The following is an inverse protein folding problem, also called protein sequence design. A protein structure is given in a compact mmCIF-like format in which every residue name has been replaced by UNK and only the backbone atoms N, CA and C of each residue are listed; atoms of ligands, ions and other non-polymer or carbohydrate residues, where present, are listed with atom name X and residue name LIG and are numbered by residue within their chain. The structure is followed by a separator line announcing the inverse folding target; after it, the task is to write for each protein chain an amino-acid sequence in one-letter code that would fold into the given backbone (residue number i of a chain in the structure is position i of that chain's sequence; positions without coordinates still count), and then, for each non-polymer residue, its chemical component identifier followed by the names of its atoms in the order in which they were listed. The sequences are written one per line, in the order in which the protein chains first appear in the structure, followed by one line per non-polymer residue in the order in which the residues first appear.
data_IF_426265106266
#
_entry.id   IF_426265106266
#
_cell.length_a   1.000
_cell.length_b   1.000
_cell.length_c   1.000
_cell.angle_alpha   90.00
_cell.angle_beta   90.00
_cell.angle_gamma   90.00
#
_symmetry.space_group_name_H-M   'P 1'
#
loop_
_entity.id
_entity.type
_entity.pdbx_description
1 polymer ?
#
# COMPACT_ATOMS: atom_id res chain seq x y z
N UNK A 1 28.43 -17.67 -2.49
CA UNK A 1 27.44 -16.47 -3.05
C UNK A 1 27.05 -17.76 -4.13
N UNK A 2 25.20 -18.28 -4.35
CA UNK A 2 25.23 -18.93 -5.25
C UNK A 2 24.83 -18.02 -5.89
N UNK A 3 24.32 -18.92 -7.77
CA UNK A 3 24.42 -18.51 -8.82
C UNK A 3 22.64 -18.50 -8.60
N UNK A 4 22.26 -17.52 -9.85
CA UNK A 4 20.45 -18.48 -9.47
C UNK A 4 19.43 -17.19 -8.97
N UNK A 5 20.03 -16.46 -8.36
CA UNK A 5 19.00 -15.25 -7.56
C UNK A 5 17.61 -14.96 -8.21
N UNK A 6 17.88 -15.02 -9.29
CA UNK A 6 16.47 -14.74 -10.44
C UNK A 6 15.70 -15.63 -10.74
N UNK A 7 15.83 -16.97 -10.17
CA UNK A 7 15.13 -18.18 -10.32
C UNK A 7 14.13 -17.89 -9.21
N UNK A 8 13.85 -17.18 -8.09
CA UNK A 8 13.37 -17.57 -6.88
C UNK A 8 12.48 -15.80 -6.44
N UNK A 9 12.17 -15.05 -7.71
CA UNK A 9 11.82 -13.60 -7.55
C UNK A 9 9.87 -14.21 -7.41
N UNK A 10 9.54 -12.90 -6.79
CA UNK A 10 7.91 -13.23 -6.58
C UNK A 10 7.21 -13.06 -7.54
N UNK A 11 5.88 -13.33 -7.76
CA UNK A 11 5.39 -13.09 -8.92
C UNK A 11 4.58 -11.30 -8.68
N UNK A 12 4.97 -11.07 -9.05
CA UNK A 12 4.56 -9.15 -9.07
C UNK A 12 2.78 -8.99 -10.11
N UNK A 13 1.95 -8.87 -9.23
CA UNK A 13 0.64 -8.48 -9.23
C UNK A 13 0.72 -6.67 -9.91
N UNK A 14 -0.08 -6.41 -10.86
CA UNK A 14 -0.67 -5.23 -11.41
C UNK A 14 -0.81 -4.51 -10.42
N UNK A 15 -0.56 -2.85 -10.60
CA UNK A 15 -1.16 -2.16 -9.46
C UNK A 15 -2.34 -2.02 -9.65
N UNK A 16 -3.32 -2.39 -10.80
CA UNK A 16 -4.83 -2.28 -10.83
C UNK A 16 -5.61 -3.46 -9.90
N UNK A 17 -4.51 -4.71 -10.17
CA UNK A 17 -5.19 -5.84 -8.98
C UNK A 17 -4.83 -5.39 -8.01
N UNK A 18 -3.95 -5.07 -7.53
CA UNK A 18 -3.29 -4.80 -6.02
C UNK A 18 -4.19 -3.97 -5.30
N UNK A 19 -4.73 -2.45 -6.16
CA UNK A 19 -5.55 -1.80 -5.56
C UNK A 19 -6.64 -2.43 -5.36
N UNK A 20 -7.72 -2.76 -6.27
CA UNK A 20 -8.76 -3.47 -6.41
C UNK A 20 -9.32 -4.76 -6.08
N UNK A 21 -8.13 -5.79 -5.23
CA UNK A 21 -8.37 -6.26 -4.36
C UNK A 21 -8.18 -6.41 -3.02
N UNK A 22 -7.36 -4.81 -2.87
CA UNK A 22 -7.27 -4.24 -1.82
C UNK A 22 -8.35 -3.53 -0.85
N UNK A 23 -8.99 -2.66 -2.02
CA UNK A 23 -10.45 -1.85 -1.54
C UNK A 23 -11.28 -3.19 -1.19
N UNK A 24 -11.49 -3.94 -2.32
CA UNK A 24 -12.61 -5.09 -2.22
C UNK A 24 -12.42 -5.73 -0.99
N UNK A 25 -11.02 -6.35 -0.19
CA UNK A 25 -10.88 -6.38 1.16
C UNK A 25 -11.51 -5.71 1.87
N UNK A 26 -11.08 -4.52 2.02
CA UNK A 26 -11.65 -3.69 2.93
C UNK A 26 -12.85 -2.94 2.79
N UNK A 27 -13.89 -3.39 1.64
CA UNK A 27 -14.98 -2.89 1.92
C UNK A 27 -16.03 -4.06 2.35
N UNK A 28 -15.19 -5.43 2.61
CA UNK A 28 -16.08 -6.41 3.07
C UNK A 28 -16.12 -6.57 4.93
N UNK A 29 -15.22 -5.75 5.31
CA UNK A 29 -15.38 -5.41 6.93
C UNK A 29 -16.64 -5.37 7.32
N UNK A 30 -16.74 -6.34 8.06
CA UNK A 30 -18.02 -6.53 8.56
C UNK A 30 -18.09 -5.28 10.21
N UNK A 31 -19.44 -5.33 10.89
CA UNK A 31 -19.78 -4.32 11.89
C UNK A 31 -18.83 -5.38 12.75
N UNK A 32 -18.56 -4.98 14.15
CA UNK A 32 -18.16 -5.72 15.72
C UNK A 32 -19.65 -5.84 16.47
N UNK A 33 -19.81 -7.16 16.57
CA UNK A 33 -21.40 -6.77 17.00
C UNK A 33 -21.12 -7.18 18.75
N UNK A 34 -20.00 -6.40 19.36
CA UNK A 34 -19.22 -6.40 20.60
C UNK A 34 -19.86 -5.14 20.61
N UNK A 35 -19.75 -4.10 20.40
CA UNK A 35 -20.57 -2.74 20.26
C UNK A 35 -21.66 -2.16 20.36
N UNK A 36 -22.38 -1.86 20.92
CA UNK A 36 -24.11 -1.64 21.34
C UNK A 36 -23.99 0.03 20.67
N UNK A 37 -23.53 0.79 20.63
CA UNK A 37 -23.99 2.03 19.58
C UNK A 37 -23.36 1.89 18.31
N UNK A 38 -24.45 2.33 17.49
CA UNK A 38 -24.02 2.48 16.14
C UNK A 38 -23.00 3.49 15.30
N UNK A 39 -23.15 4.51 16.02
CA UNK A 39 -21.82 5.42 15.82
C UNK A 39 -20.79 4.85 16.46
N UNK A 40 -20.45 3.99 17.48
CA UNK A 40 -19.66 3.02 17.46
C UNK A 40 -19.04 2.29 16.96
N UNK A 41 -19.87 1.35 16.35
CA UNK A 41 -20.01 0.28 15.31
C UNK A 41 -19.44 0.79 13.88
N UNK A 42 -19.83 1.84 13.71
CA UNK A 42 -19.34 2.61 11.91
C UNK A 42 -18.06 2.97 11.84
N UNK A 43 -17.39 3.73 13.11
CA UNK A 43 -16.05 4.46 13.29
C UNK A 43 -15.36 2.71 13.82
N UNK A 44 -15.71 2.12 13.83
CA UNK A 44 -15.05 0.94 14.39
C UNK A 44 -14.30 0.03 12.71
N UNK A 45 -16.17 -0.11 12.39
CA UNK A 45 -15.85 -0.11 11.33
C UNK A 45 -15.22 0.25 9.72
N UNK A 46 -15.20 1.97 9.95
CA UNK A 46 -14.13 2.58 9.10
C UNK A 46 -12.65 2.40 9.04
N UNK A 47 -12.49 2.61 10.33
CA UNK A 47 -11.16 2.18 11.46
C UNK A 47 -10.47 0.53 11.00
N UNK A 48 -11.03 -0.53 10.95
CA UNK A 48 -10.93 -1.89 10.52
C UNK A 48 -10.93 -1.86 8.80
N UNK A 49 -11.40 -1.13 8.33
CA UNK A 49 -11.43 -1.25 6.83
C UNK A 49 -9.74 -0.56 6.65
N UNK A 50 -9.66 0.87 6.84
CA UNK A 50 -8.60 1.41 6.96
C UNK A 50 -7.20 0.23 7.12
N UNK A 51 -7.50 -0.33 8.47
CA UNK A 51 -6.08 -1.21 8.29
C UNK A 51 -6.24 -2.84 7.95
N UNK A 52 -7.58 -2.63 7.59
CA UNK A 52 -7.40 -4.24 6.13
C UNK A 52 -6.74 -4.12 5.16
N UNK A 53 -6.99 -1.96 4.79
CA UNK A 53 -6.50 -1.79 3.36
C UNK A 53 -5.11 -1.71 3.72
N UNK A 54 -4.57 -1.44 4.52
CA UNK A 54 -2.73 -1.04 4.72
C UNK A 54 -2.35 -2.67 4.71
N UNK A 55 -3.21 -3.57 5.26
CA UNK A 55 -2.71 -5.00 5.36
C UNK A 55 -2.19 -5.36 3.88
N UNK A 56 -3.50 -5.21 3.28
CA UNK A 56 -3.75 -5.66 1.95
C UNK A 56 -3.13 -5.33 0.68
N UNK A 57 -2.33 -4.25 1.30
CA UNK A 57 -1.35 -3.30 0.20
C UNK A 57 -0.04 -3.54 0.26
N UNK A 58 0.09 -3.20 1.98
CA UNK A 58 1.35 -3.39 2.18
C UNK A 58 2.33 -4.73 2.85
N UNK A 59 1.86 -5.50 2.39
CA UNK A 59 2.24 -6.86 2.62
C UNK A 59 2.61 -7.83 1.52
N UNK A 60 2.00 -7.25 0.48
CA UNK A 60 2.51 -7.86 -1.14
C UNK A 60 4.06 -6.64 -1.29
N UNK A 61 3.42 -5.82 -1.14
CA UNK A 61 4.79 -4.13 -1.46
C UNK A 61 6.01 -5.05 -0.57
N UNK A 62 6.10 -5.81 0.43
CA UNK A 62 6.72 -5.93 1.67
C UNK A 62 7.38 -7.10 1.09
N UNK A 63 6.93 -8.34 0.44
CA UNK A 63 6.91 -9.34 0.02
C UNK A 63 8.25 -9.09 -1.33
N UNK A 64 7.65 -8.16 -2.19
CA UNK A 64 8.54 -7.92 -3.44
C UNK A 64 9.99 -7.35 -2.95
N UNK A 65 9.95 -6.34 -2.30
CA UNK A 65 10.96 -5.69 -1.81
C UNK A 65 11.55 -6.76 -0.82
N UNK A 66 11.34 -7.88 -0.56
CA UNK A 66 12.22 -8.95 0.24
C UNK A 66 12.61 -9.88 -0.62
N UNK A 67 12.05 -10.04 -1.45
CA UNK A 67 11.93 -10.78 -2.92
C UNK A 67 13.33 -10.96 -4.01
N UNK A 68 13.19 -9.47 -4.15
CA UNK A 68 14.13 -8.82 -5.18
C UNK A 68 15.73 -8.60 -3.99
N UNK A 69 17.12 -9.10 -4.87
CA UNK A 69 17.99 -8.72 -4.25
C UNK A 69 18.30 -7.62 -4.20
N UNK A 70 19.03 -7.01 -4.06
CA UNK A 70 19.93 -5.97 -4.32
C UNK A 70 21.42 -6.61 -4.86
N UNK A 71 21.36 -5.32 -5.52
CA UNK A 71 22.78 -5.71 -6.52
C UNK A 71 24.49 -6.22 -6.18
N UNK A 72 24.62 -5.20 -4.77
CA UNK A 72 25.16 -5.45 -4.00
C UNK A 72 25.69 -6.84 -3.01
N UNK A 73 24.76 -7.91 -3.60
CA UNK A 73 24.09 -8.72 -2.74
C UNK A 73 24.29 -10.29 -3.94
N UNK A 74 24.78 -10.02 -5.23
CA UNK A 74 24.20 -10.66 -6.54
C UNK A 74 25.69 -11.03 -6.57
N UNK A 75 25.48 -12.58 -7.03
CA UNK A 75 26.78 -13.09 -7.66
C UNK A 75 27.65 -12.17 -8.97
N UNK A 76 28.58 -11.80 -9.11
CA UNK A 76 28.98 -10.97 -10.32
C UNK A 76 29.09 -11.22 -11.65
N UNK A 77 28.09 -12.41 -11.88
CA UNK A 77 27.63 -12.94 -13.13
C UNK A 77 26.15 -12.41 -12.97
N UNK A 78 25.54 -12.91 -12.14
CA UNK A 78 23.78 -12.28 -11.93
C UNK A 78 23.77 -10.51 -11.90
N UNK A 79 25.04 -10.13 -11.32
CA UNK A 79 25.23 -8.60 -11.15
C UNK A 79 25.29 -7.85 -12.78
N UNK A 80 26.35 -8.57 -13.38
CA UNK A 80 26.39 -8.33 -14.47
C UNK A 80 25.24 -8.37 -15.46
N UNK A 81 24.94 -9.52 -15.47
CA UNK A 81 23.29 -9.69 -16.33
C UNK A 81 22.49 -9.08 -16.23
N UNK A 82 22.16 -8.48 -14.66
CA UNK A 82 21.00 -7.08 -14.40
C UNK A 82 21.36 -5.90 -14.73
N UNK A 83 23.00 -5.53 -14.82
CA UNK A 83 23.32 -4.24 -15.67
C UNK A 83 22.89 -4.24 -17.13
N UNK A 84 23.69 -5.15 -17.73
CA UNK A 84 23.23 -5.40 -18.58
C UNK A 84 21.69 -5.32 -19.86
N UNK A 85 20.72 -6.10 -18.84
CA UNK A 85 19.33 -6.57 -19.61
C UNK A 85 18.68 -5.24 -18.98
N UNK A 86 18.56 -5.03 -17.12
CA UNK A 86 16.92 -4.02 -16.89
C UNK A 86 17.98 -2.91 -16.82
N UNK A 87 19.66 -2.44 -16.36
CA UNK A 87 19.94 -1.35 -15.78
C UNK A 87 20.12 -1.37 -14.24
N UNK A 88 21.50 -0.89 -14.04
CA UNK A 88 22.09 -1.30 -12.18
C UNK A 88 21.03 0.24 -11.66
N UNK A 89 20.99 1.54 -12.62
CA UNK A 89 20.01 2.44 -11.69
C UNK A 89 18.64 2.31 -11.73
N UNK A 90 17.90 1.82 -12.97
CA UNK A 90 16.93 1.49 -13.49
C UNK A 90 16.34 0.67 -12.17
N UNK A 91 16.71 -0.47 -11.72
CA UNK A 91 16.42 -1.20 -11.17
C UNK A 91 16.57 -1.08 -9.68
N UNK A 92 17.72 -0.28 -8.99
CA UNK A 92 17.72 0.16 -8.01
C UNK A 92 16.71 1.45 -7.41
N UNK A 93 16.41 2.48 -8.35
CA UNK A 93 15.35 3.29 -8.63
C UNK A 93 14.05 2.57 -8.35
N UNK A 94 13.36 1.73 -9.27
CA UNK A 94 12.52 1.35 -8.78
C UNK A 94 12.45 0.26 -7.68
N UNK A 95 13.17 -0.29 -7.03
CA UNK A 95 12.80 -1.14 -5.80
C UNK A 95 13.17 0.54 -4.44
N UNK A 96 13.60 1.44 -5.01
CA UNK A 96 13.35 2.93 -3.86
C UNK A 96 12.00 3.38 -3.90
N UNK A 97 11.50 3.45 -4.94
CA UNK A 97 10.42 4.21 -5.27
C UNK A 97 9.25 3.19 -4.48
N UNK A 98 9.45 1.94 -4.34
CA UNK A 98 8.45 0.76 -4.31
C UNK A 98 8.29 1.09 -2.74
N UNK A 99 9.50 1.27 -1.94
CA UNK A 99 9.50 1.40 -0.51
C UNK A 99 8.74 2.64 -0.44
N UNK A 100 9.16 3.56 -0.92
CA UNK A 100 8.77 5.00 -1.00
C UNK A 100 7.39 5.12 -0.86
N UNK A 101 6.56 4.58 -1.88
CA UNK A 101 5.40 4.58 -1.90
C UNK A 101 4.61 3.67 -1.02
N UNK A 102 5.20 2.55 -0.61
CA UNK A 102 4.91 1.63 0.37
C UNK A 102 4.67 2.81 2.09
N UNK A 103 5.52 3.91 2.07
CA UNK A 103 6.04 4.56 3.29
C UNK A 103 4.47 5.27 3.17
N UNK A 104 4.46 5.98 1.62
CA UNK A 104 3.11 6.98 1.76
C UNK A 104 1.81 6.26 2.18
N UNK A 105 1.79 4.97 1.71
CA UNK A 105 0.47 4.19 1.64
C UNK A 105 0.07 3.88 2.99
N UNK A 106 1.38 3.76 3.76
CA UNK A 106 0.70 3.93 5.40
C UNK A 106 0.57 4.75 6.15
N UNK A 107 1.25 6.23 5.77
CA UNK A 107 0.95 7.16 6.31
C UNK A 107 -1.02 8.00 5.92
N UNK A 108 -1.13 7.38 4.96
CA UNK A 108 -2.45 7.78 4.27
C UNK A 108 -3.00 7.06 5.02
N UNK A 109 -2.95 5.73 5.14
CA UNK A 109 -4.40 4.63 6.11
C UNK A 109 -4.61 5.23 7.39
N UNK A 110 -3.24 5.17 7.77
CA UNK A 110 -3.12 5.73 9.32
C UNK A 110 -3.99 7.20 9.38
N UNK A 111 -3.63 7.81 8.93
CA UNK A 111 -4.51 9.72 8.66
C UNK A 111 -5.91 9.27 8.88
N UNK A 112 -6.80 8.10 7.68
CA UNK A 112 -7.85 8.35 7.57
C UNK A 112 -8.18 7.03 8.57
N UNK A 113 -8.03 6.34 8.98
CA UNK A 113 -7.76 5.53 10.57
C UNK A 113 -8.54 6.37 12.07
N UNK A 114 -7.47 7.14 11.55
CA UNK A 114 -7.27 8.18 13.01
C UNK A 114 -8.02 9.40 12.69
N UNK A 115 -8.82 9.69 11.75
CA UNK A 115 -10.14 10.83 11.32
C UNK A 115 -10.60 9.98 11.83
N UNK A 116 -11.33 8.70 11.05
CA UNK A 116 -12.53 7.93 11.55
C UNK A 116 -12.77 7.09 12.81
N UNK A 117 -11.96 7.31 13.57
CA UNK A 117 -11.99 7.12 15.06
C UNK A 117 -12.37 8.06 15.70
N UNK A 118 -12.09 9.67 15.41
CA UNK A 118 -12.31 10.82 15.55
C UNK A 118 -13.78 11.31 15.27
N UNK A 119 -14.78 10.49 14.20
CA UNK A 119 -15.97 11.35 13.81
C UNK A 119 -16.87 11.19 14.57
N UNK A 120 -18.03 12.17 14.53
CA UNK A 120 -18.89 12.69 15.36
C UNK A 120 -20.37 11.81 15.51
N UNK A 121 -20.72 11.19 14.09
CA UNK A 121 -21.44 10.80 14.30
C UNK A 121 -21.49 9.51 13.29
N UNK A 122 -22.13 8.34 12.90
CA UNK A 122 -22.50 7.27 12.23
C UNK A 122 -22.47 7.56 10.61
N UNK A 123 -22.83 8.97 9.94
CA UNK A 123 -22.84 9.38 8.48
C UNK A 123 -21.55 9.89 8.53
N UNK A 124 -20.57 10.35 9.57
CA UNK A 124 -19.61 11.06 9.27
C UNK A 124 -18.24 9.79 9.24
N UNK A 125 -18.48 8.85 9.92
CA UNK A 125 -17.81 7.61 10.24
C UNK A 125 -17.64 7.15 8.24
N UNK A 126 -18.66 7.03 7.80
CA UNK A 126 -19.28 6.43 6.55
C UNK A 126 -18.69 7.11 5.33
N UNK A 127 -18.90 8.32 5.93
CA UNK A 127 -18.18 9.07 4.78
C UNK A 127 -16.97 9.11 4.26
N UNK A 128 -16.11 9.42 5.75
CA UNK A 128 -14.86 9.02 5.73
C UNK A 128 -14.16 7.65 5.55
N UNK A 129 -15.13 6.92 5.59
CA UNK A 129 -14.90 5.17 4.88
C UNK A 129 -14.57 5.43 3.16
N UNK A 130 -15.94 6.08 2.79
CA UNK A 130 -16.04 5.91 1.30
C UNK A 130 -15.17 7.10 0.26
N UNK A 131 -14.75 7.87 1.03
CA UNK A 131 -13.92 8.62 0.93
C UNK A 131 -12.45 8.23 0.85
N UNK A 132 -11.91 7.62 1.73
CA UNK A 132 -10.57 7.09 1.82
C UNK A 132 -10.63 6.08 1.39
N UNK A 133 -11.71 5.32 0.09
CA UNK A 133 -11.80 3.81 -0.54
C UNK A 133 -11.71 4.41 -2.04
N UNK A 134 -11.93 5.35 -2.24
CA UNK A 134 -12.07 6.32 -3.55
C UNK A 134 -10.36 6.66 -3.57
N UNK A 135 -10.37 7.65 -2.54
CA UNK A 135 -9.06 8.13 -2.67
C UNK A 135 -7.52 7.68 -2.69
N UNK A 136 -7.56 6.17 -2.11
CA UNK A 136 -6.83 5.57 -2.40
C UNK A 136 -6.58 4.77 -3.69
N UNK A 137 -8.37 4.63 -4.29
CA UNK A 137 -8.33 3.65 -5.67
C UNK A 137 -7.84 4.99 -6.23
N UNK A 138 -7.99 6.23 -6.52
CA UNK A 138 -7.64 7.07 -7.48
C UNK A 138 -6.05 7.48 -7.25
N UNK A 139 -5.56 7.62 -6.32
CA UNK A 139 -3.97 7.92 -5.59
C UNK A 139 -2.94 6.70 -6.79
N UNK A 140 -4.05 6.03 -6.72
CA UNK A 140 -3.20 4.60 -7.12
C UNK A 140 -3.19 4.03 -8.58
N UNK A 141 -4.17 4.45 -8.77
CA UNK A 141 -4.66 4.67 -10.78
C UNK A 141 -3.75 5.15 -11.75
N UNK A 142 -4.07 6.42 -11.28
CA UNK A 142 -3.46 7.67 -11.98
C UNK A 142 -1.76 7.58 -12.48
N UNK A 143 -1.24 6.90 -11.48
CA UNK A 143 0.37 6.84 -12.46
C UNK A 143 1.28 7.76 -12.11
N UNK A 144 0.45 9.27 -12.06
CA UNK A 144 1.18 10.16 -12.06
C UNK A 144 1.71 10.39 -10.67
N UNK A 145 3.00 10.66 -10.92
CA UNK A 145 3.87 11.69 -9.98
C UNK A 145 3.01 11.65 -8.27
N UNK A 146 2.62 10.99 -7.45
CA UNK A 146 2.60 11.42 -6.00
C UNK A 146 3.89 13.08 -5.62
N UNK A 147 4.48 13.35 -6.96
CA UNK A 147 4.38 14.92 -6.51
C UNK A 147 3.81 15.17 -5.55
N UNK A 148 4.25 15.29 -4.16
CA UNK A 148 4.32 16.03 -3.01
C UNK A 148 2.87 16.78 -2.84
N UNK A 149 2.09 16.88 -3.41
CA UNK A 149 0.80 17.42 -2.96
C UNK A 149 0.02 16.93 -1.46
N UNK A 150 0.47 16.08 -1.29
CA UNK A 150 -0.15 15.42 -0.06
C UNK A 150 0.52 15.78 1.41
N UNK A 151 1.96 16.16 0.94
CA UNK A 151 2.72 16.72 2.44
C UNK A 151 2.58 18.37 2.32
N UNK A 152 2.15 18.92 1.46
CA UNK A 152 1.86 20.38 1.47
C UNK A 152 0.49 21.41 1.88
N UNK A 153 -0.96 20.20 1.85
CA UNK A 153 -2.17 20.75 1.69
C UNK A 153 -2.88 21.13 2.93
N UNK A 154 -2.10 20.91 4.35
CA UNK A 154 -2.55 21.20 5.64
C UNK A 154 -1.83 20.95 6.38
N UNK A 155 -1.00 22.75 6.38
CA UNK A 155 -0.37 23.06 7.01
C UNK A 155 -1.19 24.81 7.52
#
# INVERSE_FOLDING_TARGET
MEPGAFQRLPIVASAKELVRTSVRRASRVGNNNKLKNEAAKARNRASRAMDTLMKEMCGPLGQYRSGFPSRERLHPFDAALLDLTVGAERYRRTLAQLEAFKKTAVQVTKMYANRAVKASNMREAIEIREEALAQVELALTTGEEVELAWVFRVT
#
